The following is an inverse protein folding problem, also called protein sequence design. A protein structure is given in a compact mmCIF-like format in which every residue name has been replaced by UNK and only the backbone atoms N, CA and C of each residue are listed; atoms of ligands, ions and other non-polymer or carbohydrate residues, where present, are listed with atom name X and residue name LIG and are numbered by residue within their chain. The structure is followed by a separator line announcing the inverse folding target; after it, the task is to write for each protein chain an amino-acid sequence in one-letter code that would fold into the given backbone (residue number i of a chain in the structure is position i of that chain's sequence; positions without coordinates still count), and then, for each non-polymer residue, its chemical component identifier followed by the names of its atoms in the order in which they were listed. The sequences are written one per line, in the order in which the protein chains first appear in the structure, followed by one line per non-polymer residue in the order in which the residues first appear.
data_IF_426347322810
#
_entry.id   IF_426347322810
#
_cell.length_a   1.000
_cell.length_b   1.000
_cell.length_c   1.000
_cell.angle_alpha   90.00
_cell.angle_beta   90.00
_cell.angle_gamma   90.00
#
_symmetry.space_group_name_H-M   'P 1'
#
loop_
_entity.id
_entity.type
_entity.pdbx_description
1 polymer ?
#
# COMPACT_ATOMS: atom_id res chain seq x y z
N UNK A 1 39.32 -39.37 -28.12
CA UNK A 1 38.11 -38.01 -27.58
C UNK A 1 37.29 -37.48 -26.79
N UNK A 2 36.35 -37.71 -28.02
CA UNK A 2 34.94 -37.62 -27.87
C UNK A 2 34.10 -38.44 -26.53
N UNK A 3 34.32 -39.44 -26.40
CA UNK A 3 34.48 -40.47 -25.43
C UNK A 3 34.32 -40.06 -23.85
N UNK A 4 35.96 -39.74 -23.87
CA UNK A 4 36.54 -39.09 -22.96
C UNK A 4 36.12 -38.40 -22.15
N UNK A 5 35.60 -37.00 -22.94
CA UNK A 5 34.97 -36.08 -22.87
C UNK A 5 33.47 -36.23 -21.93
N UNK A 6 32.88 -36.78 -22.57
CA UNK A 6 31.50 -37.16 -22.41
C UNK A 6 31.59 -38.05 -20.64
N UNK A 7 32.35 -39.01 -20.76
CA UNK A 7 32.53 -39.52 -19.63
C UNK A 7 32.95 -38.56 -18.13
N UNK A 8 33.95 -37.60 -18.35
CA UNK A 8 34.68 -36.31 -17.74
C UNK A 8 33.23 -35.25 -17.36
N UNK A 9 32.63 -35.11 -18.48
CA UNK A 9 30.93 -34.19 -17.87
C UNK A 9 30.22 -34.59 -17.20
N UNK A 10 30.03 -36.36 -17.63
CA UNK A 10 28.96 -36.83 -16.77
C UNK A 10 29.84 -37.34 -15.41
N UNK A 11 30.67 -37.33 -15.01
CA UNK A 11 31.31 -37.73 -13.87
C UNK A 11 31.34 -35.90 -13.18
N UNK A 12 31.74 -34.69 -13.91
CA UNK A 12 31.91 -33.71 -13.23
C UNK A 12 30.39 -33.61 -12.50
N UNK A 13 29.25 -33.58 -13.43
CA UNK A 13 28.08 -33.12 -13.31
C UNK A 13 27.53 -34.11 -11.78
N UNK A 14 27.82 -35.60 -11.45
CA UNK A 14 27.29 -36.40 -10.80
C UNK A 14 27.83 -36.00 -9.43
N UNK A 15 29.28 -35.63 -9.70
CA UNK A 15 30.15 -34.74 -8.43
C UNK A 15 29.50 -33.56 -7.92
N UNK A 16 29.44 -32.81 -8.52
CA UNK A 16 28.48 -31.31 -8.65
C UNK A 16 27.27 -31.45 -8.12
N UNK A 17 26.65 -32.68 -8.67
CA UNK A 17 25.52 -32.99 -8.11
C UNK A 17 24.82 -33.51 -6.82
N UNK A 18 26.23 -33.96 -6.17
CA UNK A 18 25.96 -34.43 -4.78
C UNK A 18 26.88 -33.80 -3.88
N UNK A 19 27.23 -32.67 -3.81
CA UNK A 19 28.15 -31.92 -3.43
C UNK A 19 27.83 -30.41 -3.36
N UNK A 20 26.09 -30.31 -3.83
CA UNK A 20 26.21 -28.25 -4.31
C UNK A 20 25.57 -28.12 -2.98
N UNK A 21 25.89 -28.60 -1.42
CA UNK A 21 25.13 -27.74 -0.45
C UNK A 21 26.81 -27.10 0.37
N UNK A 22 27.72 -28.06 -0.27
CA UNK A 22 28.83 -27.34 0.30
C UNK A 22 30.16 -26.06 0.06
N UNK A 23 29.72 -26.20 -1.34
CA UNK A 23 30.19 -25.37 -1.73
C UNK A 23 29.64 -23.38 -2.45
N UNK A 24 30.33 -22.87 -1.34
CA UNK A 24 29.75 -21.77 -1.49
C UNK A 24 31.24 -20.65 -2.66
N UNK A 25 30.83 -21.19 -4.18
CA UNK A 25 31.98 -20.59 -5.05
C UNK A 25 31.35 -19.08 -5.14
N UNK A 26 32.89 -18.29 -5.14
CA UNK A 26 33.21 -16.76 -5.22
C UNK A 26 32.69 -16.09 -7.30
N UNK A 27 31.24 -15.57 -7.12
CA UNK A 27 31.04 -15.26 -8.30
C UNK A 27 31.33 -14.31 -9.13
N UNK A 28 32.12 -15.29 -10.57
CA UNK A 28 32.40 -14.89 -11.48
C UNK A 28 31.35 -15.55 -12.91
N UNK A 29 31.41 -14.31 -13.39
CA UNK A 29 29.96 -14.42 -14.44
C UNK A 29 28.58 -14.67 -14.62
N UNK A 30 27.74 -13.74 -15.52
CA UNK A 30 26.01 -13.17 -15.47
C UNK A 30 25.85 -14.45 -15.74
N UNK A 31 25.57 -15.62 -14.99
CA UNK A 31 24.12 -16.74 -15.38
C UNK A 31 23.38 -16.91 -13.63
N UNK A 32 22.76 -15.39 -13.31
CA UNK A 32 22.16 -15.84 -12.45
C UNK A 32 20.99 -16.22 -12.76
N UNK A 33 21.02 -17.71 -12.46
CA UNK A 33 19.92 -18.42 -12.70
C UNK A 33 18.24 -17.89 -11.76
N UNK A 34 17.35 -17.92 -13.03
CA UNK A 34 16.14 -17.78 -12.38
C UNK A 34 15.77 -18.68 -11.04
N UNK A 35 16.34 -18.45 -9.53
CA UNK A 35 15.68 -18.72 -8.57
C UNK A 35 14.70 -17.64 -8.31
N UNK A 36 13.61 -17.88 -8.56
CA UNK A 36 12.25 -17.61 -8.50
C UNK A 36 12.56 -16.57 -7.52
N UNK A 37 12.53 -14.96 -6.88
CA UNK A 37 12.56 -14.26 -6.05
C UNK A 37 11.24 -14.86 -5.31
N UNK A 38 10.82 -15.88 -4.76
CA UNK A 38 9.90 -15.68 -3.98
C UNK A 38 9.52 -14.62 -3.31
N UNK A 39 8.71 -13.92 -3.79
CA UNK A 39 8.18 -12.78 -3.58
C UNK A 39 7.28 -12.89 -2.12
N UNK A 40 7.93 -12.97 -1.40
CA UNK A 40 6.50 -13.09 0.16
C UNK A 40 6.65 -12.07 0.53
N UNK A 41 4.98 -11.65 0.63
CA UNK A 41 4.87 -10.52 1.34
C UNK A 41 3.95 -10.90 3.02
N UNK A 42 4.70 -10.52 3.51
CA UNK A 42 4.34 -10.52 5.25
C UNK A 42 2.99 -9.87 5.85
N UNK A 43 1.86 -10.11 6.32
CA UNK A 43 0.44 -9.10 6.21
C UNK A 43 1.01 -9.07 8.10
N UNK A 44 0.64 -7.70 7.82
CA UNK A 44 0.48 -7.48 9.60
C UNK A 44 -0.69 -7.06 10.03
N UNK A 45 -0.86 -6.95 11.50
CA UNK A 45 -2.44 -7.01 11.95
C UNK A 45 -2.90 -5.85 11.02
N UNK A 46 -2.13 -4.68 11.28
CA UNK A 46 -3.16 -3.68 10.87
C UNK A 46 -3.63 -3.20 10.03
N UNK A 47 -3.09 -3.82 8.75
CA UNK A 47 -3.61 -3.90 7.37
C UNK A 47 -4.78 -5.16 7.40
N UNK A 48 -4.54 -5.88 7.97
CA UNK A 48 -6.00 -6.88 7.96
C UNK A 48 -6.79 -6.45 8.74
N UNK A 49 -6.68 -5.71 9.66
CA UNK A 49 -8.43 -4.78 10.19
C UNK A 49 -8.63 -4.12 9.93
N UNK A 50 -7.91 -3.37 8.98
CA UNK A 50 -8.52 -1.77 7.83
C UNK A 50 -9.27 -2.68 6.94
N UNK A 51 -8.51 -3.75 5.99
CA UNK A 51 -9.33 -4.18 5.24
C UNK A 51 -9.13 -3.79 3.70
N UNK A 52 -8.41 -2.68 3.80
CA UNK A 52 -8.68 -1.94 1.87
C UNK A 52 -7.32 -3.59 1.19
N UNK A 53 -6.85 -4.14 1.80
CA UNK A 53 -5.79 -4.88 1.24
C UNK A 53 -6.75 -6.16 0.23
N UNK A 54 -7.74 -6.19 1.50
CA UNK A 54 -8.28 -7.52 0.25
C UNK A 54 -8.91 -7.38 -0.88
N UNK A 55 -9.79 -5.39 -0.97
CA UNK A 55 -10.04 -4.87 -1.93
C UNK A 55 -8.96 -4.70 -3.13
N UNK A 56 -7.47 -4.34 -2.90
CA UNK A 56 -6.62 -4.40 -3.32
C UNK A 56 -6.38 -5.97 -4.09
N UNK A 57 -6.15 -6.73 -3.32
CA UNK A 57 -6.06 -8.56 -4.13
C UNK A 57 -7.84 -8.30 -5.11
N UNK A 58 -8.54 -8.09 -4.53
CA UNK A 58 -9.79 -8.67 -5.81
C UNK A 58 -9.53 -7.58 -7.05
N UNK A 59 -8.91 -6.62 -7.10
CA UNK A 59 -8.79 -5.83 -8.48
C UNK A 59 -7.71 -6.53 -9.05
N UNK A 60 -7.00 -7.37 -8.51
CA UNK A 60 -5.87 -7.93 -8.94
C UNK A 60 -4.21 -6.93 -9.12
N UNK A 61 -4.03 -5.95 -8.67
CA UNK A 61 -3.04 -5.16 -7.97
C UNK A 61 -1.74 -6.14 -7.24
N UNK A 62 -2.35 -7.00 -6.75
CA UNK A 62 -1.60 -7.63 -6.08
C UNK A 62 -1.86 -8.98 -5.86
N UNK A 63 -0.89 -9.90 -6.46
CA UNK A 63 -0.84 -11.35 -6.74
C UNK A 63 0.31 -11.86 -5.88
N UNK A 64 0.47 -12.75 -5.64
CA UNK A 64 1.43 -13.88 -5.14
C UNK A 64 1.25 -14.19 -3.64
N UNK A 65 2.31 -14.71 -3.07
CA UNK A 65 2.40 -15.54 -1.72
C UNK A 65 2.19 -14.47 -1.14
N UNK A 66 0.90 -14.05 -0.31
CA UNK A 66 0.98 -13.44 1.33
C UNK A 66 0.82 -14.90 2.31
N UNK A 67 1.89 -13.98 3.26
CA UNK A 67 2.42 -14.60 4.46
C UNK A 67 1.78 -14.19 5.66
N UNK A 68 1.16 -15.19 6.33
CA UNK A 68 0.15 -14.61 7.33
C UNK A 68 0.84 -15.33 8.45
N UNK A 69 1.74 -14.69 9.57
CA UNK A 69 2.34 -15.49 10.53
C UNK A 69 1.67 -16.08 12.02
N UNK A 70 1.48 -17.09 12.26
CA UNK A 70 1.03 -17.63 13.13
C UNK A 70 0.64 -16.55 14.44
N UNK A 71 1.97 -15.68 15.01
CA UNK A 71 1.76 -14.83 16.00
C UNK A 71 0.62 -13.62 15.63
N UNK A 72 0.82 -13.39 14.12
CA UNK A 72 0.06 -12.40 13.75
C UNK A 72 -1.86 -12.92 14.16
N UNK A 73 -2.21 -13.92 13.84
CA UNK A 73 -3.24 -14.48 13.82
C UNK A 73 -3.67 -14.94 15.63
N UNK A 74 -2.45 -14.96 16.12
CA UNK A 74 -2.91 -15.08 17.34
C UNK A 74 -2.95 -13.70 18.35
N UNK A 75 -2.60 -12.65 18.09
CA UNK A 75 -2.43 -11.44 18.27
C UNK A 75 -4.10 -10.78 17.68
N UNK A 76 -5.02 -11.17 16.17
CA UNK A 76 -6.22 -11.00 16.05
C UNK A 76 -7.25 -11.83 16.44
N UNK A 77 -6.76 -12.79 17.24
CA UNK A 77 -7.48 -13.51 18.22
C UNK A 77 -7.53 -12.75 19.56
N UNK A 78 -6.54 -12.71 20.29
CA UNK A 78 -6.77 -11.61 21.64
C UNK A 78 -7.32 -10.74 21.34
N UNK A 79 -7.44 -9.85 19.71
CA UNK A 79 -7.90 -8.35 20.18
C UNK A 79 -9.44 -9.02 19.73
N UNK A 80 -9.77 -9.78 19.47
CA UNK A 80 -11.01 -10.63 19.09
C UNK A 80 -11.81 -11.42 20.42
N UNK A 81 -10.91 -11.17 21.35
CA UNK A 81 -11.78 -11.61 22.52
C UNK A 81 -11.70 -10.60 23.71
N UNK A 82 -11.12 -9.23 23.12
CA UNK A 82 -11.02 -8.39 23.91
C UNK A 82 -12.45 -8.01 24.79
N UNK A 83 -12.61 -8.00 26.68
CA UNK A 83 -13.23 -7.07 26.97
C UNK A 83 -14.11 -5.48 26.28
N UNK A 84 -13.01 -4.84 25.71
CA UNK A 84 -13.14 -3.83 25.03
C UNK A 84 -14.29 -4.17 23.86
N UNK A 85 -15.23 -3.60 22.96
CA UNK A 85 -16.12 -3.81 22.75
C UNK A 85 -15.70 -3.23 21.35
N UNK A 86 -15.19 -2.38 21.45
CA UNK A 86 -14.60 -1.56 20.11
C UNK A 86 -13.49 -2.85 19.47
N UNK A 87 -12.55 -2.88 19.83
CA UNK A 87 -11.38 -3.68 19.93
C UNK A 87 -11.50 -4.84 19.64
N UNK A 88 -12.89 -5.66 20.27
CA UNK A 88 -13.52 -7.07 19.66
C UNK A 88 -14.17 -7.19 18.62
N UNK A 89 -14.39 -5.99 18.14
CA UNK A 89 -15.50 -5.75 16.68
C UNK A 89 -14.51 -5.81 15.65
N UNK A 90 -13.10 -5.08 15.94
CA UNK A 90 -12.00 -4.72 15.07
C UNK A 90 -11.17 -6.51 14.82
N UNK A 91 -11.40 -6.96 16.12
CA UNK A 91 -10.19 -8.29 15.60
C UNK A 91 -11.36 -9.16 15.10
N UNK A 92 -12.51 -9.55 15.29
CA UNK A 92 -13.51 -10.45 14.36
C UNK A 92 -13.31 -9.86 13.17
N UNK A 93 -13.83 -8.55 12.88
CA UNK A 93 -13.45 -7.70 11.43
C UNK A 93 -12.30 -8.10 10.69
N UNK A 94 -11.08 -8.44 11.28
CA UNK A 94 -9.50 -8.64 10.85
C UNK A 94 -9.42 -10.26 10.29
N UNK A 95 -10.27 -10.98 11.30
CA UNK A 95 -10.60 -12.38 11.02
C UNK A 95 -11.14 -12.72 9.89
N UNK A 96 -12.72 -12.39 9.93
CA UNK A 96 -13.23 -12.28 8.46
C UNK A 96 -12.68 -12.04 7.02
N UNK A 97 -12.16 -10.57 7.31
CA UNK A 97 -11.03 -10.28 6.41
C UNK A 97 -9.87 -11.31 6.02
N UNK A 98 -9.35 -12.10 6.71
CA UNK A 98 -8.80 -13.10 6.26
C UNK A 98 -9.52 -14.44 5.09
N UNK A 99 -10.71 -14.63 6.27
CA UNK A 99 -11.23 -15.86 5.63
C UNK A 99 -11.67 -15.40 3.96
N UNK A 100 -12.03 -13.77 3.78
CA UNK A 100 -12.34 -13.14 2.95
C UNK A 100 -11.16 -13.73 1.81
N UNK A 101 -9.60 -13.18 1.91
CA UNK A 101 -8.75 -13.43 1.48
C UNK A 101 -8.64 -14.65 0.89
N UNK A 102 -8.69 -15.56 1.44
CA UNK A 102 -8.86 -17.19 1.29
C UNK A 102 -9.02 -17.70 0.34
N UNK A 103 -10.47 -16.97 -0.35
CA UNK A 103 -11.26 -17.47 -1.41
C UNK A 103 -10.82 -16.42 -2.47
N UNK A 104 -10.32 -15.68 -2.82
CA UNK A 104 -9.73 -14.96 -3.80
C UNK A 104 -8.73 -15.65 -4.43
N UNK A 105 -8.64 -15.89 -5.74
CA UNK A 105 -8.30 -17.11 -6.47
C UNK A 105 -6.51 -16.52 -6.95
N UNK A 106 -6.48 -15.25 -7.25
CA UNK A 106 -5.32 -14.55 -7.67
C UNK A 106 -4.32 -14.64 -6.85
N UNK A 107 -4.62 -14.90 -5.45
CA UNK A 107 -3.61 -14.50 -4.39
C UNK A 107 -3.51 -16.21 -3.74
N UNK A 108 -2.09 -16.54 -3.22
CA UNK A 108 -2.06 -17.52 -2.10
C UNK A 108 -1.64 -16.95 -0.88
N UNK A 109 -2.72 -17.25 0.62
CA UNK A 109 -2.35 -17.54 1.75
C UNK A 109 -1.70 -18.09 2.41
N UNK A 110 -0.50 -17.90 2.95
CA UNK A 110 0.27 -19.38 3.37
C UNK A 110 0.70 -18.58 5.08
N UNK A 111 -0.06 -19.44 5.60
CA UNK A 111 0.10 -19.20 7.33
C UNK A 111 1.19 -20.28 7.89
N UNK A 112 2.15 -19.33 8.96
CA UNK A 112 3.83 -19.88 8.72
C UNK A 112 3.31 -19.59 10.23
N UNK A 113 3.80 -20.64 10.49
CA UNK A 113 4.53 -21.39 12.05
C UNK A 113 5.53 -20.48 13.23
N UNK A 114 6.66 -19.83 12.19
CA UNK A 114 7.50 -19.32 12.21
C UNK A 114 7.60 -18.35 13.48
N UNK A 115 7.94 -18.56 15.12
CA UNK A 115 7.81 -17.85 15.84
C UNK A 115 9.44 -17.65 16.38
N UNK A 116 9.20 -16.50 16.65
CA UNK A 116 11.19 -16.04 17.65
C UNK A 116 10.78 -15.36 19.09
N UNK A 117 10.68 -16.64 19.93
CA UNK A 117 10.55 -16.33 21.33
C UNK A 117 11.35 -15.46 22.14
N UNK A 118 12.52 -15.17 21.51
CA UNK A 118 13.24 -14.59 22.34
C UNK A 118 13.40 -12.84 21.82
N UNK A 119 12.36 -12.51 20.90
CA UNK A 119 11.92 -10.84 20.56
C UNK A 119 10.69 -11.00 21.14
N UNK A 120 10.75 -9.52 22.03
CA UNK A 120 9.36 -9.06 22.24
C UNK A 120 8.69 -8.37 21.48
N UNK A 121 7.46 -8.34 21.61
CA UNK A 121 6.55 -7.21 20.38
C UNK A 121 6.29 -7.55 18.95
N UNK A 122 5.36 -7.90 18.34
CA UNK A 122 4.81 -8.36 17.55
C UNK A 122 5.44 -7.56 16.13
N UNK A 123 5.44 -6.22 15.92
CA UNK A 123 6.65 -5.36 15.27
C UNK A 123 8.17 -6.10 15.25
N UNK A 124 8.72 -6.42 16.26
CA UNK A 124 10.31 -6.81 16.13
C UNK A 124 9.85 -8.56 15.19
N UNK A 125 9.13 -9.06 15.84
CA UNK A 125 8.80 -10.30 14.83
C UNK A 125 8.86 -10.25 13.58
N UNK A 126 7.54 -9.35 13.42
CA UNK A 126 7.58 -9.04 11.77
C UNK A 126 8.32 -8.91 10.73
N UNK A 127 9.50 -7.85 11.72
CA UNK A 127 11.11 -7.47 11.13
C UNK A 127 12.28 -8.64 11.20
N UNK A 128 11.86 -9.47 12.74
CA UNK A 128 12.69 -10.91 12.22
C UNK A 128 12.66 -11.93 11.11
N UNK A 129 11.52 -11.90 10.87
CA UNK A 129 10.75 -12.79 9.47
C UNK A 129 11.14 -12.18 7.91
N UNK A 130 10.96 -11.08 8.36
CA UNK A 130 11.06 -10.46 7.00
C UNK A 130 12.14 -10.75 6.42
N UNK A 131 13.40 -10.34 7.63
CA UNK A 131 14.87 -10.54 7.40
C UNK A 131 14.83 -12.37 6.70
N UNK A 132 14.41 -12.89 7.57
CA UNK A 132 14.79 -14.66 7.83
C UNK A 132 13.93 -15.28 6.39
N UNK A 133 13.10 -14.32 5.72
CA UNK A 133 12.50 -14.57 4.45
C UNK A 133 12.98 -13.96 3.12
N UNK A 134 13.59 -13.08 3.03
CA UNK A 134 14.19 -11.85 2.43
C UNK A 134 12.86 -11.68 1.75
N UNK A 135 11.54 -11.35 2.70
CA UNK A 135 9.96 -10.41 2.31
C UNK A 135 9.88 -9.28 2.21
N UNK A 136 8.78 -8.53 2.01
CA UNK A 136 8.00 -7.59 2.24
C UNK A 136 7.21 -7.70 3.46
N UNK A 137 7.07 -6.31 4.06
CA UNK A 137 5.90 -6.18 4.79
C UNK A 137 5.19 -5.53 4.33
N UNK A 138 3.49 -5.73 4.19
CA UNK A 138 2.34 -4.83 4.52
C UNK A 138 1.82 -4.26 5.67
N UNK A 139 2.06 -2.94 6.02
CA UNK A 139 1.61 -2.23 7.13
C UNK A 139 0.64 -1.10 6.82
N UNK A 140 -0.08 -0.69 8.11
CA UNK A 140 -0.02 0.77 8.03
C UNK A 140 0.58 1.04 9.11
N UNK A 141 1.18 1.05 9.77
CA UNK A 141 2.50 1.77 10.83
C UNK A 141 3.35 2.14 10.31
N UNK A 142 3.35 3.80 10.42
CA UNK A 142 4.29 4.29 9.89
C UNK A 142 5.69 4.06 11.08
N UNK A 143 5.62 4.39 12.24
CA UNK A 143 6.60 3.90 12.83
C UNK A 143 7.18 2.39 12.75
N UNK A 144 6.77 1.39 11.83
CA UNK A 144 7.57 0.12 11.56
C UNK A 144 7.88 0.29 10.46
N UNK A 145 7.30 1.15 9.48
CA UNK A 145 7.57 1.88 8.55
C UNK A 145 9.69 1.59 8.64
N UNK A 146 9.51 2.82 9.06
CA UNK A 146 11.13 3.81 9.80
C UNK A 146 11.96 2.39 10.09
N UNK A 147 11.46 1.49 11.10
CA UNK A 147 12.31 0.56 12.02
C UNK A 147 12.91 -0.29 10.84
N UNK A 148 11.83 -0.55 9.92
CA UNK A 148 12.38 -1.91 9.11
C UNK A 148 12.84 -1.27 7.97
N UNK A 149 13.10 -0.40 6.87
CA UNK A 149 13.36 0.60 6.41
C UNK A 149 15.21 0.28 7.02
N UNK A 150 15.64 1.03 7.92
CA UNK A 150 16.65 0.93 8.23
C UNK A 150 17.22 -0.33 8.70
N UNK A 151 16.56 -1.15 8.59
CA UNK A 151 17.03 -2.55 8.38
C UNK A 151 17.28 -3.51 6.97
N UNK A 152 16.95 -3.00 6.09
CA UNK A 152 17.08 -3.00 4.93
C UNK A 152 16.07 -3.64 4.02
N UNK A 153 14.64 -3.91 4.95
CA UNK A 153 13.69 -4.49 4.63
C UNK A 153 12.46 -3.79 3.73
N UNK A 154 11.80 -4.10 2.36
CA UNK A 154 11.24 -3.30 2.13
C UNK A 154 9.77 -3.33 2.33
N UNK A 155 9.60 -2.00 2.49
CA UNK A 155 7.98 -2.37 3.17
C UNK A 155 6.66 -1.59 1.66
N UNK A 156 5.78 -2.39 2.12
CA UNK A 156 4.24 -1.35 1.45
C UNK A 156 3.34 -1.24 2.06
N UNK A 157 3.09 -0.42 2.31
CA UNK A 157 2.15 0.74 2.81
C UNK A 157 0.83 1.23 2.61
N UNK A 158 0.06 0.38 2.96
CA UNK A 158 -1.19 0.58 2.36
C UNK A 158 -1.87 2.13 2.53
N UNK A 159 -1.49 3.13 3.28
CA UNK A 159 -1.71 4.82 3.07
C UNK A 159 -0.92 5.45 2.17
N UNK A 160 0.35 4.98 1.95
CA UNK A 160 1.02 5.16 0.64
C UNK A 160 0.34 5.32 -0.30
N UNK A 161 0.00 3.87 -1.01
CA UNK A 161 -0.59 3.15 -2.04
C UNK A 161 -1.39 4.09 -2.29
N UNK A 162 -2.93 4.50 -1.19
CA UNK A 162 -3.58 5.05 -1.36
C UNK A 162 -3.65 6.47 -1.53
N UNK A 163 -2.99 7.34 -0.85
CA UNK A 163 -2.04 8.45 -1.19
C UNK A 163 -1.38 8.80 -2.85
N UNK A 164 -0.63 7.50 -3.43
CA UNK A 164 -0.57 7.87 -4.56
C UNK A 164 -1.11 7.52 -5.51
N UNK A 165 -2.48 7.24 -5.46
CA UNK A 165 -3.83 7.05 -6.33
C UNK A 165 -4.47 8.20 -6.16
N UNK A 166 -4.49 9.27 -5.11
CA UNK A 166 -5.57 10.66 -5.47
C UNK A 166 -5.14 11.04 -7.03
N UNK A 167 -5.95 11.42 -7.56
CA UNK A 167 -6.15 12.72 -8.76
C UNK A 167 -4.89 13.57 -8.64
N UNK A 168 -4.67 13.63 -9.92
CA UNK A 168 -3.65 14.00 -10.65
C UNK A 168 -4.23 15.61 -10.96
N UNK A 169 -4.82 16.33 -10.43
CA UNK A 169 -5.09 17.60 -10.73
C UNK A 169 -3.98 18.41 -11.89
N UNK A 170 -4.38 18.65 -13.23
CA UNK A 170 -3.07 19.41 -13.75
C UNK A 170 -3.69 21.20 -14.51
N UNK A 171 -2.92 21.40 -14.96
CA UNK A 171 -3.27 22.63 -15.18
C UNK A 171 -3.86 22.92 -16.40
N UNK A 172 -4.93 23.73 -16.43
CA UNK A 172 -6.23 23.69 -17.85
C UNK A 172 -7.30 22.68 -17.21
N UNK A 173 -7.10 21.89 -16.36
CA UNK A 173 -8.46 21.08 -15.89
C UNK A 173 -9.50 21.82 -14.87
N UNK A 174 -10.78 21.37 -15.65
CA UNK A 174 -12.36 22.08 -14.95
C UNK A 174 -12.47 21.48 -13.94
N UNK A 175 -12.76 22.24 -12.44
CA UNK A 175 -13.34 21.42 -11.38
C UNK A 175 -14.50 22.65 -10.94
N UNK A 176 -15.14 22.15 -9.55
CA UNK A 176 -15.73 22.63 -8.64
C UNK A 176 -15.60 22.51 -7.75
N UNK A 177 -15.72 23.67 -7.48
CA UNK A 177 -15.32 23.89 -5.71
C UNK A 177 -16.05 25.07 -5.21
N UNK A 178 -16.38 24.80 -3.97
CA UNK A 178 -17.70 25.76 -2.94
C UNK A 178 -16.51 26.77 -2.23
N UNK A 179 -16.37 28.09 -1.97
CA UNK A 179 -15.69 29.40 -1.85
C UNK A 179 -16.14 29.39 -0.21
N UNK A 180 -15.03 28.68 0.57
CA UNK A 180 -15.08 29.02 1.96
C UNK A 180 -15.00 30.11 2.61
N UNK A 181 -14.21 30.77 2.16
CA UNK A 181 -13.58 31.60 2.89
C UNK A 181 -12.97 32.60 1.78
N UNK A 182 -12.56 33.79 2.14
CA UNK A 182 -11.89 35.19 1.19
C UNK A 182 -10.13 34.69 1.31
N UNK A 183 -9.78 34.57 0.45
CA UNK A 183 -8.05 34.56 0.24
C UNK A 183 -7.29 35.68 0.48
N UNK A 184 -5.97 35.48 0.62
CA UNK A 184 -5.18 36.72 1.13
C UNK A 184 -4.87 36.92 0.05
N UNK A 185 -5.21 37.48 -1.24
CA UNK A 185 -4.62 38.71 -1.63
C UNK A 185 -5.98 38.82 -2.51
N UNK A 186 -6.45 40.25 -2.68
CA UNK A 186 -7.42 40.70 -3.31
C UNK A 186 -7.76 40.16 -4.48
N UNK A 187 -9.16 39.71 -4.18
CA UNK A 187 -10.02 39.22 -5.38
C UNK A 187 -10.09 37.47 -4.90
N UNK A 188 -9.46 36.84 -4.00
CA UNK A 188 -8.88 35.63 -4.23
C UNK A 188 -10.05 34.97 -3.38
N UNK A 189 -10.81 33.90 -3.89
CA UNK A 189 -11.69 32.87 -2.44
C UNK A 189 -10.57 31.69 -2.26
N UNK A 190 -10.69 31.33 -1.39
CA UNK A 190 -10.56 29.48 -1.12
C UNK A 190 -11.45 28.62 -0.99
N UNK A 191 -11.33 27.25 -1.23
CA UNK A 191 -12.05 26.24 -1.44
C UNK A 191 -11.01 24.69 -0.77
N UNK A 192 -11.39 24.03 -0.40
CA UNK A 192 -10.96 23.18 0.24
C UNK A 192 -11.48 21.61 -0.72
N UNK A 193 -10.92 20.82 -1.35
CA UNK A 193 -11.66 19.55 -1.66
C UNK A 193 -11.48 18.70 -0.72
N UNK A 194 -12.16 17.25 -0.54
CA UNK A 194 -12.15 16.58 0.72
C UNK A 194 -11.29 16.48 1.19
N UNK A 195 -9.95 15.84 0.64
CA UNK A 195 -8.91 15.46 0.89
C UNK A 195 -7.53 16.46 1.84
N UNK A 196 -8.56 17.71 2.16
CA UNK A 196 -7.91 18.99 2.53
C UNK A 196 -7.05 19.87 1.68
N UNK A 197 -7.06 19.01 0.44
CA UNK A 197 -6.21 19.79 -0.33
C UNK A 197 -6.87 21.33 -0.08
N UNK A 198 -5.83 22.68 -0.52
CA UNK A 198 -6.57 23.43 -0.46
C UNK A 198 -6.49 24.25 -1.82
N UNK A 199 -7.44 25.23 -2.46
CA UNK A 199 -8.01 25.79 -3.63
C UNK A 199 -7.77 27.05 -3.34
N UNK A 200 -6.94 27.84 -4.05
CA UNK A 200 -7.08 29.49 -4.38
C UNK A 200 -8.03 29.69 -5.69
N UNK A 201 -8.89 30.33 -5.82
CA UNK A 201 -9.78 30.90 -6.38
C UNK A 201 -9.44 32.05 -6.79
N UNK A 202 -8.66 32.38 -8.14
CA UNK A 202 -8.75 34.21 -8.03
C UNK A 202 -10.37 34.50 -8.86
N UNK A 203 -10.33 35.81 -8.76
CA UNK A 203 -11.66 36.61 -8.79
C UNK A 203 -12.84 36.07 -7.86
N UNK A 204 -12.64 35.02 -7.13
CA UNK A 204 -14.20 34.42 -6.42
C UNK A 204 -14.07 34.78 -5.23
N UNK A 205 -13.52 36.47 -4.54
CA UNK A 205 -13.72 36.70 -3.42
C UNK A 205 -15.44 37.47 -3.04
N UNK A 206 -16.09 37.58 -4.36
CA UNK A 206 -17.18 37.84 -4.30
C UNK A 206 -18.44 36.77 -3.89
N UNK A 207 -18.12 35.54 -3.92
CA UNK A 207 -18.47 34.31 -4.71
C UNK A 207 -18.88 33.66 -3.32
N UNK A 208 -18.56 34.30 -1.93
CA UNK A 208 -18.37 33.48 -0.75
C UNK A 208 -19.33 32.21 -0.35
N UNK A 209 -19.90 31.26 0.38
CA UNK A 209 -20.35 30.24 0.34
C UNK A 209 -21.19 29.59 -0.78
N UNK A 210 -20.39 30.37 -2.27
CA UNK A 210 -21.09 29.49 -3.55
C UNK A 210 -20.03 28.56 -4.34
N UNK A 211 -21.08 27.88 -4.93
CA UNK A 211 -20.20 26.84 -5.56
C UNK A 211 -19.88 26.94 -7.21
N UNK A 212 -18.55 27.52 -7.65
CA UNK A 212 -18.30 27.46 -8.88
C UNK A 212 -17.37 26.92 -9.46
N UNK A 213 -17.29 26.75 -10.77
CA UNK A 213 -16.63 26.02 -12.01
C UNK A 213 -15.17 26.75 -12.03
N UNK A 214 -14.12 26.58 -11.59
CA UNK A 214 -12.71 26.88 -11.83
C UNK A 214 -11.76 26.03 -12.97
N UNK A 215 -11.14 26.96 -13.25
CA UNK A 215 -9.86 26.11 -14.17
C UNK A 215 -8.28 26.40 -13.56
N UNK A 216 -7.75 25.36 -13.26
CA UNK A 216 -6.48 24.96 -12.75
C UNK A 216 -5.71 26.07 -13.53
N UNK A 217 -4.70 26.90 -12.69
CA UNK A 217 -3.52 27.59 -13.63
C UNK A 217 -2.23 27.13 -12.98
N UNK A 218 -2.19 26.01 -12.01
CA UNK A 218 -0.94 25.55 -11.54
C UNK A 218 -1.54 25.24 -10.31
N UNK A 219 -0.45 24.09 -9.79
CA UNK A 219 -0.09 23.41 -8.89
C UNK A 219 1.03 23.53 -7.81
N UNK A 220 0.70 23.93 -6.89
CA UNK A 220 2.03 24.39 -5.42
C UNK A 220 2.37 23.14 -4.36
N UNK A 221 3.11 22.43 -4.97
CA UNK A 221 3.63 21.51 -3.42
C UNK A 221 4.04 22.30 -2.38
N UNK A 222 3.91 22.47 -1.20
CA UNK A 222 4.60 23.25 0.15
C UNK A 222 4.83 22.22 1.06
N UNK A 223 5.77 22.44 2.53
CA UNK A 223 5.31 21.86 3.24
C UNK A 223 4.65 21.64 4.16
N UNK A 224 3.16 22.11 4.24
CA UNK A 224 2.07 22.36 5.09
C UNK A 224 1.15 21.31 3.78
N UNK A 225 1.33 21.30 2.99
CA UNK A 225 0.30 20.20 1.72
C UNK A 225 0.40 21.16 0.18
N UNK A 226 -0.45 20.36 -0.47
CA UNK A 226 -0.72 20.48 -1.72
C UNK A 226 -1.66 21.98 -1.88
N UNK A 227 -0.88 22.72 -3.00
CA UNK A 227 -1.93 23.94 -2.86
C UNK A 227 -2.82 24.05 -4.56
N UNK A 228 -3.26 24.15 -5.13
CA UNK A 228 -4.17 24.62 -6.78
C UNK A 228 -4.33 26.13 -6.71
N UNK A 229 -4.12 26.65 -7.75
CA UNK A 229 -4.19 27.70 -8.08
C UNK A 229 -5.05 27.56 -9.19
N UNK A 230 -6.56 28.29 -8.70
CA UNK A 230 -7.38 28.24 -9.98
C UNK A 230 -7.47 29.43 -10.30
N UNK A 231 -8.40 29.84 -11.51
CA UNK A 231 -8.95 30.82 -12.24
C UNK A 231 -10.91 30.61 -12.48
N UNK A 232 -11.53 31.51 -11.67
CA UNK A 232 -12.63 31.51 -12.02
C UNK A 232 -13.15 31.62 -13.09
N UNK A 233 -14.16 30.28 -13.45
CA UNK A 233 -14.93 30.46 -14.95
C UNK A 233 -16.39 30.74 -14.89
N UNK A 234 -17.36 30.28 -13.99
CA UNK A 234 -18.69 30.13 -13.83
C UNK A 234 -19.51 30.23 -11.86
N UNK A 235 -20.27 30.46 -11.95
CA UNK A 235 -21.20 30.35 -10.65
C UNK A 235 -21.88 28.89 -11.51
N UNK A 236 -21.94 27.98 -10.37
CA UNK A 236 -22.93 26.77 -10.56
C UNK A 236 -23.68 27.24 -9.75
N UNK A 237 -25.28 27.68 -10.57
CA UNK A 237 -26.40 27.69 -9.76
C UNK A 237 -27.13 26.19 -9.72
N UNK A 238 -27.71 26.19 -8.73
CA UNK A 238 -28.03 25.09 -8.26
C UNK A 238 -29.43 24.78 -9.18
N UNK A 239 -29.38 24.40 -10.40
CA UNK A 239 -30.59 23.81 -11.32
C UNK A 239 -31.15 22.53 -10.35
N UNK A 240 -32.27 22.77 -9.87
CA UNK A 240 -33.19 21.44 -9.65
C UNK A 240 -32.81 20.25 -10.07
N UNK A 241 -32.07 19.24 -9.25
CA UNK A 241 -32.34 17.52 -9.33
C UNK A 241 -34.03 17.33 -9.84
N UNK A 242 -33.98 17.54 -11.02
CA UNK A 242 -35.22 17.20 -11.46
C UNK A 242 -34.90 15.66 -11.96
N UNK A 243 -34.93 14.47 -11.00
CA UNK A 243 -35.37 13.07 -11.49
C UNK A 243 -35.14 12.79 -12.88
N UNK A 244 -34.26 11.76 -13.59
CA UNK A 244 -35.06 11.32 -14.59
C UNK A 244 -34.17 9.59 -13.97
N UNK A 245 -35.07 8.94 -13.30
CA UNK A 245 -35.28 7.90 -13.37
C UNK A 245 -35.69 7.45 -14.36
N UNK A 246 -35.07 6.82 -15.83
CA UNK A 246 -34.88 6.19 -16.79
C UNK A 246 -34.17 5.67 -17.76
N UNK A 247 -33.54 5.11 -18.03
CA UNK A 247 -33.40 3.79 -18.92
C UNK A 247 -32.44 2.94 -18.39
#
# INVERSE_FOLDING_TARGET
YALMACILGYLGLVIGSKKSEEISLPSFGPFKGFRGVSDYRILDTSVIIDGRIADICDTGFMEGNLIVPRFILDELQHIADSSDSMKRSRGRRGLDILNRMQKIHSINIEIVDQDFPKIKGVDAKLVALAKKMNGKIITNDFNLNKVAELQGIKILNVNELANALKPVVLPGELMVVKVIKEGKEHGQGVAYLDDGTMVIVDHASRHLNETVEVAVTSVLQTTAGRMIFTEMKAVVHDKKVHTIEAL
#
